data_IF_690208506096
#
_entry.id   IF_690208506096
#
_cell.length_a   1.000
_cell.length_b   1.000
_cell.length_c   1.000
_cell.angle_alpha   90.00
_cell.angle_beta   90.00
_cell.angle_gamma   90.00
#
_symmetry.space_group_name_H-M   'P 1'
#
loop_
_entity.id
_entity.type
_entity.pdbx_description
1 polymer ?
#
# COMPACT_ATOMS: atom_id res chain seq x y z
N UNK A 1 7.82 3.86 -0.19
CA UNK A 1 6.65 2.91 -0.98
C UNK A 1 6.98 2.94 -1.98
N UNK A 2 6.57 1.98 -2.81
CA UNK A 2 6.17 1.49 -4.10
C UNK A 2 5.24 1.48 -4.77
N UNK A 3 4.90 2.00 -5.66
CA UNK A 3 3.79 1.94 -6.38
C UNK A 3 3.71 1.40 -7.93
N UNK A 4 2.46 0.70 -7.86
CA UNK A 4 2.49 -0.10 -9.56
C UNK A 4 1.30 0.46 -9.95
N UNK A 5 1.27 2.03 -10.68
CA UNK A 5 0.48 2.55 -11.13
C UNK A 5 -0.33 1.69 -12.18
N UNK A 6 -1.10 2.40 -12.55
CA UNK A 6 -2.02 1.70 -13.86
C UNK A 6 -2.56 0.18 -13.97
N UNK A 7 -2.47 -0.32 -12.60
CA UNK A 7 -3.50 -1.80 -12.37
C UNK A 7 -4.67 -1.82 -13.15
N UNK A 8 -5.36 -1.08 -13.93
CA UNK A 8 -6.68 -0.53 -14.61
C UNK A 8 -6.61 -1.68 -15.57
N UNK A 9 -5.52 -1.28 -16.78
CA UNK A 9 -4.69 -2.00 -17.60
C UNK A 9 -4.32 -3.35 -17.93
N UNK A 10 -4.64 -4.16 -17.15
CA UNK A 10 -4.58 -5.98 -17.09
C UNK A 10 -4.26 -6.59 -18.05
N UNK A 11 -5.05 -6.46 -19.67
CA UNK A 11 -4.70 -6.68 -20.39
C UNK A 11 -3.04 -6.38 -20.87
N UNK A 12 -2.62 -4.91 -21.00
CA UNK A 12 -1.36 -4.83 -21.49
C UNK A 12 -0.34 -4.83 -20.14
N UNK A 13 -0.64 -5.94 -18.90
CA UNK A 13 0.02 -5.83 -18.12
C UNK A 13 1.79 -6.65 -18.54
N UNK A 14 2.93 -6.16 -18.41
CA UNK A 14 4.39 -6.29 -18.54
C UNK A 14 4.80 -6.42 -17.59
N UNK A 15 4.53 -6.16 -16.17
CA UNK A 15 5.02 -6.71 -15.14
C UNK A 15 4.06 -7.14 -14.08
N UNK A 16 4.20 -8.43 -13.58
CA UNK A 16 3.90 -9.09 -12.71
C UNK A 16 3.94 -8.73 -11.70
N UNK A 17 2.48 -8.51 -10.85
CA UNK A 17 2.21 -7.99 -8.90
C UNK A 17 3.61 -8.69 -8.37
N UNK A 18 3.88 -9.73 -8.22
CA UNK A 18 4.98 -10.78 -8.02
C UNK A 18 6.34 -10.18 -8.18
N UNK A 19 6.67 -9.37 -9.32
CA UNK A 19 7.78 -8.84 -9.47
C UNK A 19 7.78 -7.80 -8.03
N UNK A 20 6.99 -6.82 -8.52
CA UNK A 20 6.94 -5.35 -7.42
C UNK A 20 6.93 -5.98 -6.40
N UNK A 21 6.80 -6.91 -6.17
CA UNK A 21 6.63 -7.37 -4.34
C UNK A 21 8.11 -7.81 -3.92
N UNK A 22 8.69 -8.39 -4.97
CA UNK A 22 9.83 -8.97 -4.84
C UNK A 22 10.93 -7.51 -4.80
N UNK A 23 10.94 -6.68 -5.85
CA UNK A 23 11.56 -5.16 -6.01
C UNK A 23 11.56 -4.31 -4.56
N UNK A 24 10.05 -4.45 -3.91
CA UNK A 24 9.60 -3.45 -2.63
C UNK A 24 10.36 -4.13 -1.72
N UNK A 25 10.25 -5.72 -1.54
CA UNK A 25 11.44 -6.56 -0.57
C UNK A 25 12.61 -5.84 -0.60
N UNK A 26 13.29 -5.97 -1.67
CA UNK A 26 15.01 -5.62 -1.87
C UNK A 26 15.06 -4.07 -0.96
N UNK A 27 14.32 -3.55 -1.76
CA UNK A 27 14.50 -1.96 -1.12
C UNK A 27 13.77 -1.66 -0.17
N UNK A 28 13.10 -2.92 1.03
CA UNK A 28 13.04 -2.70 1.83
C UNK A 28 11.46 -1.73 2.30
N UNK A 29 10.88 -1.28 1.41
CA UNK A 29 9.76 -0.51 0.97
C UNK A 29 7.91 -1.59 1.26
N UNK A 30 6.86 -1.05 1.48
CA UNK A 30 5.64 -1.36 0.88
C UNK A 30 5.69 -1.19 -0.45
N UNK A 31 5.00 -2.30 -0.93
CA UNK A 31 4.21 -2.31 -2.06
C UNK A 31 3.08 -2.40 -2.31
N UNK A 32 2.32 -1.34 -3.39
CA UNK A 32 1.03 -1.27 -3.49
C UNK A 32 0.16 -1.02 -4.94
N UNK A 33 -0.42 -1.64 -5.41
CA UNK A 33 -0.71 -1.30 -6.86
C UNK A 33 -2.02 -0.46 -6.84
N UNK A 34 -2.07 0.49 -7.53
CA UNK A 34 -3.03 2.05 -7.93
C UNK A 34 -3.68 1.83 -9.20
N UNK A 35 -4.40 2.66 -9.27
CA UNK A 35 -5.08 3.30 -10.55
C UNK A 35 -5.12 4.78 -10.46
N UNK A 36 -4.45 5.72 -10.96
CA UNK A 36 -5.16 6.71 -11.02
C UNK A 36 -6.06 6.70 -11.72
N UNK A 37 -6.73 6.44 -13.00
CA UNK A 37 -7.39 6.73 -12.91
C UNK A 37 -9.04 6.19 -12.88
N UNK A 38 -9.00 4.96 -11.79
CA UNK A 38 -10.12 4.65 -11.00
C UNK A 38 -10.58 4.86 -9.78
N UNK A 39 -8.70 5.73 -9.09
CA UNK A 39 -9.44 5.41 -8.43
C UNK A 39 -8.46 4.28 -7.20
N UNK A 40 -8.55 3.36 -7.35
CA UNK A 40 -8.07 2.26 -6.77
C UNK A 40 -7.17 2.27 -5.71
N UNK A 41 -6.77 2.32 -4.43
CA UNK A 41 -6.06 1.94 -4.14
C UNK A 41 -5.04 3.69 -3.40
N UNK A 42 -5.71 4.68 -4.38
CA UNK A 42 -5.41 5.91 -4.73
C UNK A 42 -4.96 6.80 -3.02
N UNK A 43 -6.21 6.59 -2.42
CA UNK A 43 -6.56 6.77 -1.08
C UNK A 43 -5.26 6.43 -0.28
N UNK A 44 -5.57 5.05 0.19
CA UNK A 44 -4.89 4.23 0.53
C UNK A 44 -3.23 4.80 0.44
N UNK A 45 -2.98 5.14 -0.55
CA UNK A 45 -1.78 5.19 -1.08
C UNK A 45 -0.81 6.60 0.06
N UNK A 46 -1.74 7.76 -0.06
CA UNK A 46 -1.40 8.99 0.64
C UNK A 46 -1.54 8.84 1.96
N UNK A 47 -2.89 8.48 2.45
CA UNK A 47 -2.87 7.92 3.98
C UNK A 47 -2.01 7.27 4.43
N UNK A 48 -1.73 6.09 4.05
CA UNK A 48 -0.45 5.53 4.36
C UNK A 48 0.95 5.98 4.37
N UNK A 49 1.06 7.20 3.42
CA UNK A 49 2.64 8.17 3.41
C UNK A 49 2.01 9.07 4.44
N UNK A 50 0.90 9.83 4.36
CA UNK A 50 0.82 10.77 5.46
C UNK A 50 0.85 10.43 7.13
N UNK A 51 0.07 9.06 7.34
CA UNK A 51 0.30 8.51 8.68
C UNK A 51 2.08 8.54 9.28
N UNK A 52 2.50 8.11 8.02
CA UNK A 52 4.39 7.76 8.09
C UNK A 52 5.03 9.13 7.97
N UNK A 53 4.55 9.68 7.89
CA UNK A 53 5.35 11.05 7.68
C UNK A 53 5.09 11.85 9.35
N UNK A 54 3.71 11.41 9.55
CA UNK A 54 3.31 12.08 11.18
C UNK A 54 3.50 11.28 11.92
N UNK A 55 4.16 10.30 11.94
CA UNK A 55 4.71 9.03 13.14
C UNK A 55 6.10 9.52 13.26
N UNK A 56 6.83 9.74 12.37
CA UNK A 56 7.89 10.14 11.92
C UNK A 56 8.47 11.93 12.56
N UNK A 57 7.43 12.20 12.54
CA UNK A 57 7.71 14.37 12.78
C UNK A 57 7.44 14.21 14.05
N UNK A 58 6.66 13.51 14.72
CA UNK A 58 5.33 13.50 15.76
C UNK A 58 6.18 12.53 17.22
N UNK A 59 7.24 12.15 17.05
CA UNK A 59 7.56 11.35 18.30
C UNK A 59 7.92 11.50 19.85
N UNK A 60 6.83 10.89 20.15
CA UNK A 60 6.22 11.06 21.36
C UNK A 60 6.52 10.02 21.92
N UNK A 61 7.52 9.93 22.93
CA UNK A 61 7.80 8.24 23.89
C UNK A 61 6.89 7.43 23.96
N UNK A 62 6.09 7.12 23.97
CA UNK A 62 4.70 6.49 24.81
C UNK A 62 3.34 6.50 23.15
N UNK A 63 3.57 6.67 21.79
CA UNK A 63 2.50 6.49 20.63
C UNK A 63 3.26 5.47 20.33
N UNK A 64 2.61 3.75 19.71
CA UNK A 64 2.49 3.19 19.53
C UNK A 64 3.28 2.91 18.19
N UNK A 65 4.14 2.08 17.75
CA UNK A 65 5.30 2.26 16.64
C UNK A 65 3.97 2.14 15.35
N UNK A 66 3.89 3.05 14.75
CA UNK A 66 3.44 2.94 13.29
C UNK A 66 4.41 2.25 11.93
N UNK A 67 3.81 1.37 11.46
CA UNK A 67 4.62 0.55 10.71
C UNK A 67 3.73 0.60 8.98
N UNK A 68 4.15 1.76 8.29
CA UNK A 68 3.36 1.27 6.92
C UNK A 68 3.00 0.00 6.47
N UNK A 69 4.13 -0.78 6.60
CA UNK A 69 3.54 -2.08 5.81
C UNK A 69 2.42 -3.14 6.40
N UNK A 70 2.50 -2.79 7.73
CA UNK A 70 1.23 -3.68 8.74
C UNK A 70 0.28 -2.62 8.00
N UNK A 71 0.04 -1.32 8.27
CA UNK A 71 -1.24 -0.92 7.47
C UNK A 71 -1.56 -0.54 5.91
N UNK A 72 -0.84 -1.09 5.35
CA UNK A 72 -1.20 -1.58 3.77
C UNK A 72 -1.79 -2.83 3.74
N UNK A 73 -1.02 -4.28 4.75
CA UNK A 73 -1.89 -5.46 4.79
C UNK A 73 -2.74 -5.78 4.98
N UNK A 74 -3.43 -4.55 6.53
CA UNK A 74 -4.41 -4.52 6.75
C UNK A 74 -5.52 -4.22 6.37
N UNK A 75 -5.34 -3.34 5.33
CA UNK A 75 -6.24 -2.51 4.76
C UNK A 75 -6.79 -3.85 3.10
N UNK A 76 -5.53 -4.19 2.85
CA UNK A 76 -5.77 -5.06 1.68
C UNK A 76 -6.98 -6.31 2.34
N UNK A 77 -6.62 -6.93 3.60
CA UNK A 77 -7.88 -7.73 3.81
C UNK A 77 -8.80 -7.23 4.57
N UNK A 78 -8.90 -6.17 4.43
CA UNK A 78 -10.49 -5.55 4.71
C UNK A 78 -11.65 -5.42 3.75
N UNK A 79 -11.30 -5.13 2.43
CA UNK A 79 -11.46 -5.53 1.02
C UNK A 79 -12.11 -6.88 0.64
N UNK A 80 -11.40 -7.87 1.43
CA UNK A 80 -11.54 -9.34 1.01
C UNK A 80 -12.66 -10.27 1.93
N UNK A 81 -13.12 -9.33 3.02
CA UNK A 81 -14.08 -10.08 4.01
C UNK A 81 -15.30 -10.21 3.77
N UNK A 82 -16.01 -9.79 2.80
CA UNK A 82 -17.96 -9.79 2.78
C UNK A 82 -18.24 -10.96 2.14
N UNK A 83 -18.27 -12.17 2.11
CA UNK A 83 -18.79 -13.46 1.95
C UNK A 83 -19.02 -14.62 2.53
N UNK A 84 -19.76 -14.42 3.65
CA UNK A 84 -20.45 -15.51 4.05
C UNK A 84 -21.95 -14.65 4.79
N UNK A 85 -22.95 -14.46 3.67
CA UNK A 85 -24.73 -14.50 4.10
C UNK A 85 -25.00 -15.35 3.73
#
# INVERSE_FOLDING_TARGET
MLLGNKADMSSERVIRSEDGETLAREYGVPFLETSAKTGMNVELAFLAIAKELKYRAGHQADEPSFQIRDYVESQKKRSSCCSFM
#
